data_IF_192663110066
#
_entry.id   IF_192663110066
#
_cell.length_a   1.000
_cell.length_b   1.000
_cell.length_c   1.000
_cell.angle_alpha   90.00
_cell.angle_beta   90.00
_cell.angle_gamma   90.00
#
_symmetry.space_group_name_H-M   'P 1'
#
loop_
_entity.id
_entity.type
_entity.pdbx_description
1 polymer ?
#
# COMPACT_ATOMS: atom_id res chain seq x y z
N UNK A 1 4.26 18.60 -20.86
CA UNK A 1 3.37 17.94 -20.22
C UNK A 1 4.01 17.26 -19.16
N UNK A 2 3.77 16.72 -17.90
CA UNK A 2 4.49 15.56 -17.42
C UNK A 2 3.86 13.95 -18.38
N UNK A 3 4.83 13.03 -18.12
CA UNK A 3 4.45 11.83 -18.85
C UNK A 3 3.41 11.27 -17.82
N UNK A 4 2.64 10.44 -19.12
CA UNK A 4 1.02 10.22 -18.46
C UNK A 4 1.74 8.52 -18.52
N UNK A 5 1.53 7.40 -17.64
CA UNK A 5 1.45 6.52 -17.46
C UNK A 5 -0.21 6.13 -17.43
N UNK A 6 -0.41 4.95 -18.20
CA UNK A 6 -1.93 4.42 -18.39
C UNK A 6 -1.86 3.27 -17.48
N UNK A 7 -3.29 3.31 -16.61
CA UNK A 7 -3.12 2.77 -15.42
C UNK A 7 -4.87 1.41 -16.38
N UNK A 8 -4.66 0.30 -15.66
CA UNK A 8 -5.63 -1.22 -15.67
C UNK A 8 -5.63 -1.41 -14.69
N UNK A 9 -7.49 -1.45 -13.98
CA UNK A 9 -7.64 -2.30 -13.17
C UNK A 9 -8.94 -2.39 -12.90
N UNK A 10 -9.55 -2.34 -11.68
CA UNK A 10 -11.16 -1.89 -11.58
C UNK A 10 -11.42 -0.66 -11.27
N UNK A 11 -13.27 -0.26 -12.24
CA UNK A 11 -12.92 1.05 -11.82
C UNK A 11 -12.60 1.70 -10.87
N UNK A 12 -13.75 0.75 -9.57
CA UNK A 12 -14.00 1.36 -8.09
C UNK A 12 -12.48 1.72 -7.98
N UNK A 13 -11.72 0.92 -8.00
CA UNK A 13 -10.34 0.86 -7.58
C UNK A 13 -9.43 1.98 -7.70
N UNK A 14 -9.37 2.28 -9.15
CA UNK A 14 -8.81 3.21 -9.95
C UNK A 14 -9.87 4.77 -9.57
N UNK A 15 -10.52 4.91 -9.27
CA UNK A 15 -11.32 5.79 -8.63
C UNK A 15 -10.49 6.35 -7.26
N UNK A 16 -10.69 5.07 -6.61
CA UNK A 16 -10.12 5.39 -5.18
C UNK A 16 -8.63 5.56 -4.98
N UNK A 17 -7.78 4.90 -5.92
CA UNK A 17 -6.72 5.50 -6.06
C UNK A 17 -6.56 7.00 -6.37
N UNK A 18 -7.14 7.33 -7.74
CA UNK A 18 -7.21 8.81 -8.12
C UNK A 18 -7.72 10.04 -6.45
N UNK A 19 -9.26 9.58 -5.65
CA UNK A 19 -8.90 10.02 -4.49
C UNK A 19 -7.95 10.04 -3.36
N UNK A 20 -6.87 8.79 -3.58
CA UNK A 20 -5.83 8.87 -2.42
C UNK A 20 -5.16 9.95 -2.97
N UNK A 21 -4.60 10.01 -4.16
CA UNK A 21 -3.43 9.92 -4.92
C UNK A 21 -4.11 11.92 -5.49
N UNK A 22 -4.86 12.47 -5.44
CA UNK A 22 -5.48 13.39 -6.06
C UNK A 22 -3.58 14.69 -6.32
N UNK A 23 -3.40 14.77 -5.49
CA UNK A 23 -1.83 15.74 -5.03
C UNK A 23 -1.04 15.01 -4.59
N UNK A 24 0.58 16.08 -5.04
CA UNK A 24 1.35 15.46 -4.07
C UNK A 24 2.79 15.12 -5.80
N UNK A 25 3.69 14.49 -5.46
CA UNK A 25 4.70 14.47 -6.32
C UNK A 25 4.58 13.16 -7.19
N UNK A 26 3.49 12.18 -6.62
CA UNK A 26 2.65 10.88 -7.16
C UNK A 26 1.41 11.23 -7.55
N UNK A 27 0.68 11.28 -8.90
CA UNK A 27 -0.47 11.51 -8.99
C UNK A 27 -1.04 10.43 -9.55
N UNK A 28 -2.47 10.04 -9.39
CA UNK A 28 -3.20 9.16 -10.37
C UNK A 28 -4.45 10.58 -10.73
N UNK A 29 -4.47 10.32 -12.19
CA UNK A 29 -5.47 11.64 -12.71
C UNK A 29 -6.54 10.83 -13.63
N UNK A 30 -7.89 11.37 -13.64
CA UNK A 30 -8.49 10.76 -14.36
C UNK A 30 -8.79 11.66 -15.88
N UNK A 31 -8.77 10.70 -16.90
CA UNK A 31 -8.39 11.30 -18.21
C UNK A 31 -9.64 12.14 -18.71
N UNK A 32 -10.11 13.74 -18.91
CA UNK A 32 -11.28 14.13 -19.00
C UNK A 32 -11.88 14.09 -20.44
N UNK A 33 -10.50 13.41 -21.53
CA UNK A 33 -11.21 13.25 -22.57
C UNK A 33 -11.44 11.97 -23.19
N UNK A 34 -11.48 10.98 -22.19
CA UNK A 34 -12.14 10.10 -22.21
C UNK A 34 -12.93 9.01 -21.00
N UNK A 35 -13.58 9.33 -21.16
CA UNK A 35 -14.54 8.40 -19.08
C UNK A 35 -14.12 7.01 -18.51
N UNK A 36 -13.55 7.30 -17.92
CA UNK A 36 -12.92 6.03 -17.02
C UNK A 36 -11.24 5.83 -17.01
N UNK A 37 -10.65 6.50 -17.63
CA UNK A 37 -9.51 6.31 -18.27
C UNK A 37 -8.93 6.95 -17.15
N UNK A 38 -7.68 6.52 -16.12
CA UNK A 38 -6.71 6.72 -15.38
C UNK A 38 -5.11 6.71 -15.45
N UNK A 39 -4.45 7.99 -15.50
CA UNK A 39 -3.31 7.64 -15.88
C UNK A 39 -2.57 8.18 -14.22
N UNK A 40 -1.40 7.84 -14.18
CA UNK A 40 0.11 7.82 -13.27
C UNK A 40 0.80 8.70 -13.52
N UNK A 41 1.03 9.87 -13.21
CA UNK A 41 2.31 11.05 -12.93
C UNK A 41 3.13 11.42 -11.84
N UNK A 42 4.13 11.30 -12.24
CA UNK A 42 5.33 11.87 -11.21
C UNK A 42 6.33 11.95 -11.28
N UNK A 43 6.94 12.92 -10.43
CA UNK A 43 8.55 13.71 -11.17
C UNK A 43 9.42 12.58 -11.27
N UNK A 44 9.58 11.55 -10.54
CA UNK A 44 10.70 10.30 -10.96
C UNK A 44 10.24 9.75 -12.16
N UNK A 45 8.92 9.44 -13.07
CA UNK A 45 8.71 9.52 -14.16
C UNK A 45 9.33 9.90 -15.33
N UNK A 46 9.19 11.29 -15.34
CA UNK A 46 9.89 12.11 -15.92
C UNK A 46 11.62 12.06 -16.31
N UNK A 47 11.89 12.28 -14.67
CA UNK A 47 13.57 11.63 -14.93
C UNK A 47 13.71 10.44 -15.58
N UNK A 48 13.01 9.15 -14.85
CA UNK A 48 12.63 8.01 -15.54
C UNK A 48 12.91 7.62 -17.28
N UNK A 49 12.41 8.49 -17.86
CA UNK A 49 11.95 8.96 -18.90
C UNK A 49 13.38 9.12 -19.83
N UNK A 50 14.24 10.15 -19.30
CA UNK A 50 15.25 10.37 -19.72
C UNK A 50 16.12 9.67 -19.63
N UNK A 51 16.22 8.60 -18.95
CA UNK A 51 17.63 7.47 -18.66
C UNK A 51 16.58 6.30 -18.96
N UNK A 52 15.78 5.59 -20.06
CA UNK A 52 15.03 5.01 -20.57
C UNK A 52 14.75 3.57 -19.23
N UNK A 53 14.11 4.18 -18.59
CA UNK A 53 14.06 3.43 -16.81
C UNK A 53 12.66 3.63 -16.53
N UNK A 54 11.84 3.85 -17.50
CA UNK A 54 10.05 4.23 -17.22
C UNK A 54 9.72 3.33 -17.02
N UNK A 55 9.56 1.64 -17.23
CA UNK A 55 8.74 0.95 -16.92
C UNK A 55 9.58 0.54 -15.51
N UNK A 56 10.62 -0.21 -15.13
CA UNK A 56 10.90 -0.42 -13.91
C UNK A 56 10.71 0.55 -12.79
N UNK A 57 10.34 2.01 -13.03
CA UNK A 57 10.00 3.08 -12.09
C UNK A 57 8.72 2.94 -12.10
N UNK A 58 7.40 2.88 -13.06
CA UNK A 58 6.27 2.06 -13.45
C UNK A 58 6.23 1.26 -12.09
N UNK A 59 6.72 0.00 -12.20
CA UNK A 59 6.55 -1.13 -11.42
C UNK A 59 7.00 -0.74 -9.88
N UNK A 60 7.67 -0.29 -9.74
CA UNK A 60 7.98 0.53 -8.54
C UNK A 60 6.81 1.22 -7.71
N UNK A 61 6.52 2.36 -8.35
CA UNK A 61 5.50 3.06 -8.24
C UNK A 61 4.16 2.33 -8.00
N UNK A 62 4.13 1.66 -8.64
CA UNK A 62 2.85 0.27 -8.47
C UNK A 62 2.71 -0.13 -7.39
N UNK A 63 3.86 -0.79 -7.13
CA UNK A 63 4.08 -1.28 -5.89
C UNK A 63 3.74 -0.75 -4.16
N UNK A 64 4.38 0.70 -4.47
CA UNK A 64 3.83 1.50 -3.36
C UNK A 64 2.84 1.95 -3.21
N UNK A 65 2.08 2.62 -4.44
CA UNK A 65 0.79 2.96 -4.46
C UNK A 65 -0.46 1.83 -3.86
N UNK A 66 -0.27 0.71 -4.39
CA UNK A 66 -1.18 -0.31 -4.32
C UNK A 66 -0.89 -0.61 -2.76
N UNK A 67 0.16 -0.60 -2.36
CA UNK A 67 0.71 -0.83 -0.79
C UNK A 67 -0.07 -0.07 -0.22
N UNK A 68 0.14 0.66 -0.14
CA UNK A 68 -0.17 2.28 0.60
C UNK A 68 -1.85 2.25 0.51
N UNK A 69 -2.86 2.09 -0.71
CA UNK A 69 -3.87 1.91 -1.09
C UNK A 69 -4.39 0.45 0.05
N UNK A 70 -3.50 -0.41 -0.15
CA UNK A 70 -4.21 -1.76 0.76
C UNK A 70 -4.07 -1.68 2.04
N UNK A 71 -3.53 -0.42 2.78
CA UNK A 71 -3.51 -0.14 4.37
C UNK A 71 -4.81 0.57 4.18
N UNK A 72 -4.94 1.73 3.48
CA UNK A 72 -6.12 2.12 3.69
C UNK A 72 -7.28 1.69 3.45
N UNK A 73 -7.41 0.97 2.68
CA UNK A 73 -8.80 0.17 2.22
C UNK A 73 -8.38 -1.20 1.94
N UNK A 74 -9.05 -1.90 2.95
CA UNK A 74 -8.97 -3.50 3.07
C UNK A 74 -9.54 -4.13 1.66
N UNK A 75 -10.30 -3.79 1.09
CA UNK A 75 -10.89 -4.53 -0.21
C UNK A 75 -10.06 -3.94 -1.49
N UNK A 76 -9.11 -3.19 -1.64
CA UNK A 76 -8.90 -2.96 -2.63
C UNK A 76 -7.80 -4.09 -3.23
N UNK A 77 -8.27 -4.09 -4.64
CA UNK A 77 -7.46 -4.67 -5.47
C UNK A 77 -6.05 -3.74 -6.34
N UNK A 78 -5.24 -4.43 -6.89
CA UNK A 78 -4.04 -3.82 -7.59
C UNK A 78 -4.73 -3.25 -8.63
N UNK A 79 -3.94 -1.87 -9.03
CA UNK A 79 -4.01 -1.42 -10.58
C UNK A 79 -2.77 -1.71 -11.39
N UNK A 80 -3.15 -1.86 -12.26
CA UNK A 80 -1.68 -2.45 -13.34
C UNK A 80 -0.88 -1.41 -14.23
N UNK A 81 -0.24 -1.57 -14.41
CA UNK A 81 0.16 -0.76 -16.39
C UNK A 81 -0.40 -0.95 -17.08
N UNK A 82 -1.38 -0.24 -17.92
CA UNK A 82 -1.68 -0.42 -19.35
C UNK A 82 -0.83 -1.07 -20.60
N UNK A 83 0.32 -0.97 -20.14
CA UNK A 83 0.89 -1.30 -21.10
C UNK A 83 1.24 0.09 -22.30
N UNK A 84 1.07 1.04 -21.30
CA UNK A 84 0.88 2.28 -22.20
C UNK A 84 1.89 3.51 -21.73
N UNK A 85 2.11 4.47 -22.43
CA UNK A 85 2.35 5.83 -21.67
C UNK A 85 2.75 6.94 -22.66
N UNK A 86 2.34 8.32 -22.27
CA UNK A 86 1.93 9.35 -23.14
C UNK A 86 3.05 10.54 -22.78
N UNK A 87 4.40 10.42 -23.75
CA UNK A 87 5.18 11.59 -23.40
C UNK A 87 4.72 12.89 -23.11
N UNK A 88 5.53 13.58 -23.00
CA UNK A 88 5.25 15.44 -22.77
C UNK A 88 5.17 15.72 -24.28
N UNK A 89 5.59 15.70 -25.39
CA UNK A 89 5.08 15.81 -26.48
C UNK A 89 3.96 15.52 -27.56
N UNK A 90 3.31 14.08 -25.91
CA UNK A 90 2.24 13.80 -27.06
C UNK A 90 2.34 12.19 -27.59
N UNK A 91 3.68 12.04 -27.50
CA UNK A 91 4.16 10.65 -28.51
C UNK A 91 3.19 9.70 -27.78
N UNK A 92 2.89 8.29 -27.81
CA UNK A 92 2.51 7.02 -27.62
C UNK A 92 3.33 6.11 -27.67
N UNK A 93 3.79 5.81 -26.53
CA UNK A 93 4.99 4.48 -26.62
C UNK A 93 3.89 3.36 -25.77
N UNK A 94 3.82 2.11 -26.88
CA UNK A 94 3.35 0.48 -26.63
C UNK A 94 4.26 -0.37 -25.65
N UNK A 95 3.91 -0.66 -24.92
CA UNK A 95 4.66 -1.63 -24.25
C UNK A 95 3.73 -2.93 -23.69
N UNK A 96 3.90 -4.10 -24.40
CA UNK A 96 2.73 -5.03 -23.64
C UNK A 96 2.54 -5.26 -22.59
N UNK A 97 2.07 -5.23 -21.47
CA UNK A 97 1.01 -5.92 -20.38
C UNK A 97 -0.40 -6.39 -20.75
N UNK A 98 -0.40 -7.45 -19.67
CA UNK A 98 -1.30 -8.42 -19.85
C UNK A 98 -2.57 -7.76 -18.71
N UNK A 99 -3.98 -7.59 -19.22
CA UNK A 99 -4.84 -7.11 -18.09
C UNK A 99 -5.47 -8.26 -18.10
N UNK A 100 -6.69 -8.15 -16.53
CA UNK A 100 -7.73 -8.67 -16.20
C UNK A 100 -8.23 -7.90 -16.21
N UNK A 101 -9.89 -8.15 -16.35
CA UNK A 101 -10.83 -6.97 -15.76
C UNK A 101 -12.26 -8.05 -14.74
N UNK A 102 -12.34 -7.20 -13.46
CA UNK A 102 -13.53 -7.76 -12.91
C UNK A 102 -13.88 -6.45 -12.70
N UNK A 103 -15.39 -6.59 -12.16
CA UNK A 103 -16.35 -5.56 -11.87
C UNK A 103 -17.36 -5.68 -11.01
N UNK A 104 -17.01 -4.58 -9.76
CA UNK A 104 -17.73 -3.88 -8.52
C UNK A 104 -17.93 -2.68 -8.36
N UNK A 105 -19.05 -2.23 -8.21
CA UNK A 105 -19.65 -0.82 -7.75
C UNK A 105 -19.54 -0.57 -6.40
N UNK A 106 -19.03 0.99 -5.31
CA UNK A 106 -19.23 1.35 -4.59
C UNK A 106 -18.98 3.13 -4.35
N UNK A 107 -19.25 3.35 -3.11
CA UNK A 107 -18.97 4.77 -3.00
C UNK A 107 -18.10 5.77 -2.61
N UNK A 108 -17.57 6.69 -2.27
CA UNK A 108 -16.69 7.07 -1.76
C UNK A 108 -16.99 8.22 -1.20
N UNK A 109 -16.48 9.26 0.03
CA UNK A 109 -16.98 10.52 0.42
C UNK A 109 -16.11 11.36 0.64
N UNK A 110 -15.36 12.54 0.62
CA UNK A 110 -14.59 13.48 0.58
C UNK A 110 -15.26 14.33 1.28
N UNK A 111 -14.28 14.79 2.61
CA UNK A 111 -15.14 15.92 3.51
C UNK A 111 -13.81 17.31 3.44
N UNK A 112 -14.35 17.85 3.44
CA UNK A 112 -13.55 19.78 3.32
C UNK A 112 -13.66 19.43 5.24
N UNK A 113 -12.91 19.71 5.78
CA UNK A 113 -12.25 20.57 6.90
C UNK A 113 -12.10 22.34 6.62
N UNK A 114 -12.99 23.25 6.94
CA UNK A 114 -13.24 24.32 6.67
C UNK A 114 -12.87 24.85 8.29
N UNK A 115 -11.80 25.57 8.80
CA UNK A 115 -11.59 26.65 9.96
C UNK A 115 -12.53 27.58 10.58
N UNK A 116 -12.78 27.69 11.94
CA UNK A 116 -13.62 28.51 12.38
C UNK A 116 -14.03 30.06 11.91
N UNK A 117 -12.95 30.28 10.97
CA UNK A 117 -12.75 31.64 10.06
C UNK A 117 -13.55 31.42 8.28
N UNK A 118 -13.61 30.20 8.05
CA UNK A 118 -14.30 29.65 6.76
C UNK A 118 -12.92 29.93 6.01
N UNK A 119 -12.04 29.81 6.32
CA UNK A 119 -10.44 29.58 5.73
C UNK A 119 -10.10 28.00 5.15
N UNK A 120 -10.10 27.84 4.12
CA UNK A 120 -9.72 26.31 3.92
C UNK A 120 -8.04 26.13 4.81
N UNK A 121 -8.23 25.53 5.27
CA UNK A 121 -7.36 24.72 6.10
C UNK A 121 -6.63 24.03 5.47
N UNK A 122 -5.53 23.75 5.02
CA UNK A 122 -5.05 22.34 3.90
C UNK A 122 -5.25 20.99 4.28
N UNK A 123 -5.64 20.59 3.96
CA UNK A 123 -6.45 18.79 4.46
C UNK A 123 -4.73 18.75 4.56
N UNK A 124 -4.43 17.88 5.62
CA UNK A 124 -3.52 16.55 5.95
C UNK A 124 -3.56 15.57 4.42
N UNK A 125 -2.36 15.26 3.85
CA UNK A 125 -2.31 14.78 2.65
C UNK A 125 -2.64 13.30 3.41
N UNK A 126 -3.90 12.84 2.36
CA UNK A 126 -4.09 11.43 2.83
C UNK A 126 -3.21 10.26 3.31
N UNK A 127 -2.92 10.04 4.15
CA UNK A 127 -2.24 8.47 4.78
C UNK A 127 -1.26 7.96 4.07
N UNK A 128 -2.06 7.46 2.29
CA UNK A 128 -1.62 7.03 1.68
C UNK A 128 -0.32 7.68 0.57
N UNK A 129 -0.67 8.85 0.39
CA UNK A 129 0.32 9.93 -0.58
C UNK A 129 1.61 10.41 0.40
N UNK A 130 1.52 10.31 1.70
CA UNK A 130 3.02 10.84 2.84
C UNK A 130 3.39 9.07 2.86
N UNK A 131 3.23 8.05 2.85
CA UNK A 131 3.61 6.90 3.00
C UNK A 131 4.63 6.62 1.54
N UNK A 132 3.76 6.78 0.58
CA UNK A 132 4.22 6.80 -0.89
C UNK A 132 5.99 7.72 -0.99
N UNK A 133 5.73 8.97 -0.40
CA UNK A 133 6.41 10.06 -0.25
C UNK A 133 7.70 9.39 0.99
N UNK A 134 7.30 8.54 2.71
CA UNK A 134 8.07 7.66 2.70
C UNK A 134 8.86 6.97 2.28
N UNK A 135 8.53 6.46 1.29
CA UNK A 135 9.30 4.89 0.55
C UNK A 135 10.29 5.58 -0.29
N UNK A 136 10.33 6.47 -1.02
CA UNK A 136 11.41 7.04 -1.60
C UNK A 136 12.38 7.45 -0.81
N UNK A 137 12.44 7.78 0.51
CA UNK A 137 13.73 7.75 1.31
C UNK A 137 13.67 7.03 2.16
N UNK A 138 13.18 5.66 2.29
CA UNK A 138 12.95 5.05 3.53
C UNK A 138 12.69 3.61 2.93
N UNK A 139 13.79 2.78 2.83
CA UNK A 139 13.98 1.89 2.55
C UNK A 139 13.20 0.59 2.74
N UNK A 140 12.94 0.93 4.53
CA UNK A 140 12.27 -0.03 5.32
C UNK A 140 10.67 -0.08 4.76
N UNK A 141 10.44 1.14 4.35
CA UNK A 141 8.93 1.61 3.94
C UNK A 141 8.93 1.36 2.50
N UNK A 142 9.21 1.60 2.09
CA UNK A 142 9.73 1.09 0.76
C UNK A 142 8.93 -0.47 0.46
N UNK A 143 10.04 -1.40 1.53
CA UNK A 143 9.88 -2.93 1.03
C UNK A 143 8.24 -3.24 1.60
N UNK A 144 7.82 -2.74 2.82
CA UNK A 144 6.59 -3.17 3.72
C UNK A 144 5.67 -2.61 2.61
N UNK A 145 5.68 -1.70 1.75
CA UNK A 145 4.77 -0.97 0.73
C UNK A 145 4.45 -2.10 -0.32
N UNK A 146 5.73 -2.66 -0.59
CA UNK A 146 5.62 -3.88 -1.40
C UNK A 146 5.49 -5.02 -1.39
N UNK A 147 5.78 -5.43 -0.15
CA UNK A 147 4.63 -6.81 0.52
C UNK A 147 3.87 -6.36 0.50
N UNK A 148 2.93 -4.89 1.21
CA UNK A 148 1.50 -4.87 1.03
C UNK A 148 1.23 -5.32 -0.41
N UNK A 149 1.69 -4.97 -1.45
CA UNK A 149 0.89 -4.83 -3.00
C UNK A 149 0.42 -6.25 -3.02
N UNK A 150 1.58 -7.15 -2.64
CA UNK A 150 0.99 -8.60 -2.98
C UNK A 150 -0.12 -9.66 -2.48
N UNK A 151 0.26 -10.88 -2.26
CA UNK A 151 -1.27 -11.27 -1.90
C UNK A 151 -2.09 -11.27 -0.47
N UNK A 152 -0.97 -10.43 0.42
CA UNK A 152 -1.31 -10.65 1.88
C UNK A 152 -1.26 -11.59 2.35
N UNK A 153 -1.19 -12.85 2.09
CA UNK A 153 -0.86 -14.30 3.26
C UNK A 153 0.19 -14.07 4.30
N UNK A 154 -0.02 -14.81 5.19
CA UNK A 154 0.53 -15.13 6.25
C UNK A 154 2.07 -14.89 5.94
N UNK A 155 2.85 -15.54 4.64
CA UNK A 155 4.76 -15.36 4.66
C UNK A 155 4.46 -13.71 4.45
N UNK A 156 3.67 -12.95 3.97
CA UNK A 156 4.07 -11.12 3.31
C UNK A 156 3.24 -10.91 4.97
N UNK A 157 2.75 -11.18 5.75
CA UNK A 157 2.14 -10.50 6.45
C UNK A 157 3.30 -10.60 7.97
N UNK A 158 3.88 -12.06 7.85
CA UNK A 158 4.48 -11.99 8.88
C UNK A 158 5.82 -10.92 8.76
N UNK A 159 6.87 -10.76 7.10
CA UNK A 159 7.70 -10.38 6.95
C UNK A 159 7.52 -8.61 7.27
N UNK A 160 6.65 -8.02 7.07
CA UNK A 160 5.92 -6.63 7.36
C UNK A 160 6.08 -6.60 9.03
N UNK A 161 5.36 -7.72 9.73
CA UNK A 161 5.97 -7.43 10.94
C UNK A 161 7.15 -7.72 11.80
N UNK A 162 7.94 -8.43 10.91
CA UNK A 162 9.52 -8.57 11.03
C UNK A 162 10.11 -7.30 11.35
N UNK A 163 9.78 -6.93 10.06
CA UNK A 163 10.23 -5.51 9.53
C UNK A 163 10.24 -4.24 10.29
N UNK A 164 8.80 -4.60 11.22
CA UNK A 164 8.23 -3.23 11.86
C UNK A 164 9.42 -3.62 12.98
N UNK A 165 8.86 -4.33 13.54
CA UNK A 165 9.75 -4.88 15.01
C UNK A 165 10.92 -4.49 14.77
N UNK A 166 11.36 -4.75 13.97
CA UNK A 166 13.45 -4.71 13.74
C UNK A 166 13.33 -3.27 13.73
N UNK A 167 12.74 -2.50 12.52
CA UNK A 167 12.97 -0.63 12.86
C UNK A 167 12.71 -0.03 14.29
N UNK A 168 11.46 -0.69 14.93
CA UNK A 168 11.71 0.21 16.38
C UNK A 168 12.34 -0.33 17.55
N UNK A 169 13.74 -1.40 17.06
CA UNK A 169 14.50 -1.83 17.95
C UNK A 169 13.60 -3.04 18.86
N UNK A 170 12.78 -4.14 18.59
CA UNK A 170 12.50 -4.96 18.59
C UNK A 170 11.58 -5.36 19.39
N UNK A 171 10.35 -6.78 19.82
CA UNK A 171 9.30 -7.15 20.35
C UNK A 171 9.66 -6.41 21.70
N UNK A 172 10.21 -6.22 22.55
CA UNK A 172 9.81 -5.24 23.92
C UNK A 172 9.77 -3.76 23.45
N UNK A 173 10.12 -3.12 22.35
CA UNK A 173 9.62 -1.42 21.81
C UNK A 173 7.84 -1.55 21.37
N UNK A 174 7.82 -2.78 20.37
CA UNK A 174 6.21 -3.07 20.36
C UNK A 174 5.65 -3.06 21.42
N UNK A 175 5.39 -3.59 22.42
CA UNK A 175 5.26 -4.38 23.39
C UNK A 175 4.78 -3.56 24.83
N UNK A 176 6.12 -3.01 25.12
CA UNK A 176 6.20 -2.17 26.12
C UNK A 176 6.28 -0.62 26.19
N UNK A 177 7.23 -0.72 25.22
CA UNK A 177 7.42 0.77 25.37
C UNK A 177 6.52 1.99 24.57
N UNK A 178 6.39 1.63 23.14
CA UNK A 178 5.50 2.21 22.17
C UNK A 178 3.65 1.83 22.60
N UNK A 179 3.93 0.68 23.32
CA UNK A 179 2.29 -0.07 23.28
C UNK A 179 0.99 -0.18 22.01
N UNK A 180 2.27 -0.12 20.77
CA UNK A 180 1.48 -0.23 19.42
C UNK A 180 0.76 -1.63 19.48
N UNK A 181 0.98 -3.03 20.12
CA UNK A 181 0.19 -4.13 20.33
C UNK A 181 0.26 -4.94 21.86
N UNK A 182 -0.34 -6.05 21.96
CA UNK A 182 -0.16 -6.20 23.26
C UNK A 182 0.23 -7.84 23.28
N UNK A 183 0.93 -8.54 23.95
CA UNK A 183 1.68 -9.77 23.85
C UNK A 183 0.35 -10.95 23.49
N UNK A 184 -0.94 -10.59 23.81
CA UNK A 184 -1.82 -11.17 23.63
C UNK A 184 -1.77 -11.38 22.16
N UNK A 185 -2.43 -9.98 21.22
CA UNK A 185 -2.23 -9.90 19.91
C UNK A 185 -1.16 -10.49 18.60
N UNK A 186 0.33 -9.96 19.71
CA UNK A 186 1.44 -10.66 19.40
C UNK A 186 1.39 -12.69 18.94
N UNK A 187 1.19 -12.88 20.19
CA UNK A 187 0.66 -14.49 20.61
C UNK A 187 -0.02 -15.17 19.22
N UNK A 188 -1.26 -14.28 19.31
CA UNK A 188 -2.25 -14.46 18.25
C UNK A 188 -1.87 -14.55 16.95
N UNK A 189 -1.25 -13.41 16.48
CA UNK A 189 -0.66 -13.27 15.05
C UNK A 189 0.36 -14.35 14.65
N UNK A 190 1.58 -14.43 15.74
CA UNK A 190 2.41 -15.67 15.38
C UNK A 190 2.19 -16.92 15.13
N UNK A 191 1.07 -17.66 16.73
CA UNK A 191 0.65 -18.61 16.60
C UNK A 191 -0.34 -19.29 15.07
N UNK A 192 -1.32 -18.10 14.43
CA UNK A 192 -1.88 -17.90 13.08
C UNK A 192 -0.87 -18.15 12.00
N UNK A 193 0.04 -17.02 12.08
CA UNK A 193 1.05 -16.80 10.81
C UNK A 193 1.48 -18.37 10.74
N UNK A 194 2.54 -18.98 12.07
CA UNK A 194 3.22 -20.23 11.53
C UNK A 194 2.90 -21.55 12.33
N UNK A 195 1.19 -22.13 13.16
CA UNK A 195 0.92 -23.29 13.17
C UNK A 195 -0.35 -23.82 11.75
N UNK A 196 0.33 -24.67 11.14
CA UNK A 196 -0.46 -24.82 10.47
C UNK A 196 -1.88 -26.12 10.55
N UNK A 197 -1.79 -26.26 12.22
CA UNK A 197 -2.82 -27.10 12.98
C UNK A 197 -4.28 -25.19 12.42
N UNK A 198 -3.78 -24.05 12.56
CA UNK A 198 -4.31 -22.82 12.43
C UNK A 198 -5.16 -22.59 11.21
N UNK A 199 -3.88 -22.49 10.38
CA UNK A 199 -3.87 -21.76 9.12
C UNK A 199 -3.77 -22.95 7.81
N UNK A 200 -3.35 -24.22 8.19
CA UNK A 200 -3.01 -25.37 7.50
C UNK A 200 -2.15 -25.00 6.73
N UNK A 201 -2.25 -25.19 5.30
CA UNK A 201 -1.57 -25.04 3.91
C UNK A 201 -0.53 -23.52 3.83
N UNK A 202 -1.92 -22.80 4.57
CA UNK A 202 -1.01 -21.11 3.77
C UNK A 202 -0.40 -20.47 5.66
N UNK A 203 -0.03 -21.78 6.41
CA UNK A 203 0.76 -21.03 7.29
C UNK A 203 2.33 -21.35 6.99
N UNK A 204 3.24 -21.01 7.47
CA UNK A 204 4.74 -20.52 7.56
C UNK A 204 5.56 -21.88 7.36
N UNK A 205 4.65 -22.58 8.37
CA UNK A 205 5.48 -23.95 8.81
C UNK A 205 4.34 -24.91 8.31
N UNK A 206 5.33 -26.22 7.93
CA UNK A 206 4.65 -27.33 7.37
C UNK A 206 4.45 -28.38 8.50
N UNK A 207 5.12 -27.81 9.57
CA UNK A 207 4.79 -28.81 11.12
C UNK A 207 4.42 -27.65 12.44
N UNK A 208 3.35 -28.08 12.95
CA UNK A 208 3.51 -26.95 14.56
C UNK A 208 4.91 -27.86 15.45
N UNK A 209 5.44 -25.78 15.70
CA UNK A 209 6.21 -25.90 16.41
C UNK A 209 6.18 -26.25 18.08
N UNK A 210 4.87 -26.21 18.18
CA UNK A 210 4.33 -26.27 19.53
C UNK A 210 3.27 -27.72 19.84
N UNK A 211 3.51 -28.93 20.38
CA UNK A 211 2.74 -29.74 20.47
C UNK A 211 0.90 -29.72 21.46
N UNK A 212 0.64 -28.02 21.95
CA UNK A 212 0.07 -27.87 22.54
C UNK A 212 -0.90 -26.60 21.56
N UNK A 213 -2.15 -27.15 21.51
CA UNK A 213 -2.96 -25.76 21.10
C UNK A 213 -2.84 -24.37 21.36
N UNK A 214 -2.60 -23.79 20.30
CA UNK A 214 -2.79 -22.15 20.47
C UNK A 214 -4.24 -22.05 21.01
N UNK A 215 -4.13 -20.99 22.04
CA UNK A 215 -5.42 -20.51 23.20
C UNK A 215 -5.52 -19.03 22.81
N UNK A 216 -4.88 -18.75 21.60
CA UNK A 216 -5.32 -17.64 20.94
C UNK A 216 -5.29 -17.47 19.77
N UNK A 217 -5.59 -17.33 18.26
CA UNK A 217 -5.24 -17.37 17.21
C UNK A 217 -5.99 -15.92 16.37
N UNK A 218 -5.86 -15.87 14.90
CA UNK A 218 -6.64 -14.88 13.94
C UNK A 218 -6.66 -15.63 12.94
N UNK A 219 -8.16 -14.77 12.27
CA UNK A 219 -7.98 -15.29 11.02
C UNK A 219 -7.30 -14.52 9.87
N UNK A 220 -7.04 -14.77 8.60
CA UNK A 220 -6.44 -14.37 7.68
C UNK A 220 -6.49 -12.56 7.71
N UNK A 221 -7.71 -12.41 7.58
CA UNK A 221 -8.09 -11.13 7.44
C UNK A 221 -8.13 -10.33 9.06
N UNK A 222 -8.21 -10.82 10.12
CA UNK A 222 -7.38 -10.59 11.44
C UNK A 222 -5.97 -10.34 11.11
N UNK A 223 -5.54 -11.08 10.48
CA UNK A 223 -4.10 -10.66 10.53
C UNK A 223 -3.85 -9.53 9.56
N UNK A 224 -4.51 -9.74 8.91
CA UNK A 224 -4.43 -8.34 7.77
C UNK A 224 -4.26 -7.05 8.59
N UNK A 225 -5.79 -6.85 8.37
CA UNK A 225 -6.11 -5.64 10.27
C UNK A 225 -5.20 -5.60 10.79
N UNK A 226 -4.78 -6.30 12.11
CA UNK A 226 -3.38 -6.35 12.38
C UNK A 226 -2.53 -5.39 11.79
N UNK A 227 -1.79 -5.71 11.00
CA UNK A 227 -0.68 -5.58 10.13
C UNK A 227 -0.87 -4.20 9.56
N UNK A 228 -2.08 -3.78 8.39
CA UNK A 228 -2.96 -2.42 8.53
C UNK A 228 -2.41 -1.39 9.65
N UNK A 229 -3.06 -2.10 10.91
CA UNK A 229 -2.97 -1.05 12.05
C UNK A 229 -1.51 -0.70 12.34
N UNK A 230 -0.46 -2.05 12.33
CA UNK A 230 0.88 -1.80 12.76
C UNK A 230 1.35 -0.87 11.95
N UNK A 231 1.59 -0.72 10.57
CA UNK A 231 1.56 -0.32 9.63
C UNK A 231 1.55 1.25 9.58
N UNK A 232 0.24 1.96 9.78
CA UNK A 232 -0.10 2.84 9.91
C UNK A 232 0.66 3.97 11.47
N UNK A 233 0.34 3.48 12.53
CA UNK A 233 1.07 3.97 13.83
C UNK A 233 2.62 3.87 13.30
N UNK A 234 3.25 2.62 12.88
CA UNK A 234 4.75 2.79 12.87
C UNK A 234 4.95 3.90 11.43
N UNK A 235 4.05 4.16 10.75
CA UNK A 235 4.47 5.08 9.82
C UNK A 235 4.49 6.91 10.25
N UNK A 236 3.11 6.71 11.02
CA UNK A 236 3.10 7.47 11.87
C UNK A 236 4.33 7.94 12.66
N UNK A 237 5.11 7.38 13.32
CA UNK A 237 5.80 7.19 14.24
C UNK A 237 7.64 7.82 13.79
N UNK A 238 7.87 7.07 12.63
CA UNK A 238 8.64 7.64 11.52
C UNK A 238 8.52 8.65 11.20
N UNK A 239 7.53 9.35 11.01
CA UNK A 239 7.08 11.09 10.22
C UNK A 239 7.70 12.11 11.57
N UNK A 240 7.08 11.10 12.54
CA UNK A 240 7.21 12.29 14.37
C UNK A 240 8.79 12.18 14.48
N UNK A 241 9.64 11.29 13.68
CA UNK A 241 11.00 10.93 14.56
C UNK A 241 11.98 11.59 13.45
N UNK A 242 11.43 11.53 12.23
CA UNK A 242 12.70 12.00 10.90
C UNK A 242 13.27 13.44 11.30
#
# INVERSE_FOLDING_TARGET
MPLKVWLAGEQLDLQRLAALFSDGDVRVVPDNDEDGRYYLTAVGLDQAHEVNRVYPTVQLLLGWINGAAKVEIPDFHDVTYAGRYTTANGDQVIQPAAAVLRLRVGVTASAEVRGPDGAVKPSPQPPAVTRVALAASNDQVAKVLTLMAGDRNWDDLWKVYETIRKAVGGTNALVNQLQWITEGDKKAFRESANNPDVSGDDARHAIPTSPTPPTRTMTIDEGRAFINDLIAKWTDWVIANS
#
